data_IF_605428309658
#
_entry.id   IF_605428309658
#
_cell.length_a   1.000
_cell.length_b   1.000
_cell.length_c   1.000
_cell.angle_alpha   90.00
_cell.angle_beta   90.00
_cell.angle_gamma   90.00
#
_symmetry.space_group_name_H-M   'P 1'
#
loop_
_entity.id
_entity.type
_entity.pdbx_description
1 polymer ?
#
# COMPACT_ATOMS: atom_id res chain seq x y z
N UNK A 1 4.71 7.31 10.33
CA UNK A 1 3.02 7.57 10.63
C UNK A 1 3.26 6.02 12.19
N UNK A 2 2.60 6.58 13.03
CA UNK A 2 2.24 5.86 13.52
C UNK A 2 3.24 4.89 14.42
N UNK A 3 4.43 5.35 14.47
CA UNK A 3 6.00 4.45 14.75
C UNK A 3 6.06 3.42 13.66
N UNK A 4 5.62 3.08 12.88
CA UNK A 4 5.94 2.80 11.91
C UNK A 4 6.57 3.20 10.65
N UNK A 5 7.70 2.41 9.74
CA UNK A 5 7.72 2.73 8.28
C UNK A 5 6.22 2.71 7.78
N UNK A 6 6.80 3.87 6.59
CA UNK A 6 6.01 3.62 4.87
C UNK A 6 6.82 3.61 3.92
N UNK A 7 6.77 3.01 3.02
CA UNK A 7 7.80 3.09 2.02
C UNK A 7 6.37 3.28 0.58
N UNK A 8 7.10 3.88 -0.58
CA UNK A 8 6.01 4.28 -1.81
C UNK A 8 7.30 4.32 -3.02
N UNK A 9 6.21 3.51 -3.83
CA UNK A 9 7.00 3.51 -5.04
C UNK A 9 5.90 3.34 -6.09
N UNK A 10 5.65 4.34 -7.44
CA UNK A 10 5.08 4.79 -8.31
C UNK A 10 5.52 4.66 -9.65
N UNK A 11 4.76 3.69 -10.23
CA UNK A 11 4.84 4.12 -11.98
C UNK A 11 3.65 4.56 -12.53
N UNK A 12 3.50 5.37 -12.82
CA UNK A 12 2.93 5.73 -14.43
C UNK A 12 2.69 7.69 -13.82
N UNK A 13 1.27 8.07 -14.11
CA UNK A 13 1.23 9.63 -14.03
C UNK A 13 -0.45 9.96 -13.48
N UNK A 14 -0.50 10.87 -12.09
CA UNK A 14 -1.47 10.93 -11.63
C UNK A 14 -1.88 12.57 -11.75
N UNK A 15 -2.64 12.81 -13.18
CA UNK A 15 -2.79 14.72 -13.76
C UNK A 15 -3.52 15.28 -12.47
N UNK A 16 -4.08 14.62 -11.56
CA UNK A 16 -4.78 15.59 -10.11
C UNK A 16 -3.66 16.09 -9.30
N UNK A 17 -2.30 15.15 -9.38
CA UNK A 17 -1.63 15.86 -8.49
C UNK A 17 -0.39 16.33 -9.04
N UNK A 18 -0.55 16.63 -10.73
CA UNK A 18 0.53 16.74 -11.39
C UNK A 18 0.66 18.63 -11.22
N UNK A 19 1.55 19.14 -10.76
CA UNK A 19 1.53 20.71 -11.26
C UNK A 19 0.95 21.54 -9.72
N UNK A 20 1.46 20.92 -8.90
CA UNK A 20 0.22 21.25 -7.68
C UNK A 20 0.75 22.92 -6.84
N UNK A 21 2.38 23.24 -7.60
CA UNK A 21 3.18 24.80 -7.46
C UNK A 21 2.59 25.18 -5.65
N UNK A 22 2.16 26.13 -5.47
CA UNK A 22 2.10 26.83 -3.90
C UNK A 22 0.01 26.01 -3.81
N UNK A 23 -0.24 25.24 -4.55
CA UNK A 23 -1.87 24.70 -4.48
C UNK A 23 -1.76 24.03 -3.37
N UNK A 24 -2.77 23.60 -2.32
CA UNK A 24 -2.74 22.24 -1.35
C UNK A 24 -3.22 21.66 -2.45
N UNK A 25 -2.58 20.14 -1.80
CA UNK A 25 -2.58 18.66 -2.16
C UNK A 25 -4.26 18.57 -2.28
N UNK A 26 -4.79 17.89 -3.05
CA UNK A 26 -6.18 17.42 -3.35
C UNK A 26 -6.56 16.82 -2.06
N UNK A 27 -7.75 16.85 -1.23
CA UNK A 27 -8.05 16.23 -0.17
C UNK A 27 -8.60 14.63 -0.43
N UNK A 28 -8.18 13.95 -0.02
CA UNK A 28 -8.56 12.70 0.19
C UNK A 28 -9.50 11.72 1.28
N UNK A 29 -10.92 11.35 1.48
CA UNK A 29 -11.10 10.82 2.22
C UNK A 29 -12.11 11.27 2.95
N UNK A 30 -12.41 12.93 2.19
CA UNK A 30 -13.57 13.40 2.30
C UNK A 30 -15.25 13.42 1.64
N UNK A 31 -15.23 12.16 0.90
CA UNK A 31 -16.68 12.00 0.63
C UNK A 31 -17.67 11.33 1.47
N UNK A 32 -18.11 12.84 2.12
CA UNK A 32 -19.46 12.81 2.68
C UNK A 32 -19.21 13.14 4.23
N UNK A 33 -17.95 13.62 4.67
CA UNK A 33 -17.57 14.51 6.06
C UNK A 33 -17.54 15.74 5.32
N UNK A 34 -17.65 16.85 5.38
CA UNK A 34 -17.21 18.52 5.52
C UNK A 34 -16.33 18.11 6.56
N UNK A 35 -15.42 18.75 5.71
CA UNK A 35 -13.95 18.72 6.89
C UNK A 35 -14.10 20.08 7.67
N UNK A 36 -15.12 19.93 8.59
CA UNK A 36 -15.38 20.80 9.63
C UNK A 36 -15.19 20.29 10.87
N UNK A 37 -14.92 19.67 11.37
CA UNK A 37 -14.30 19.28 13.18
C UNK A 37 -14.24 20.87 13.27
N UNK A 38 -14.78 21.89 14.32
CA UNK A 38 -14.78 22.80 14.72
C UNK A 38 -14.53 22.75 16.23
N UNK A 39 -12.69 22.71 16.57
CA UNK A 39 -13.22 22.88 18.44
C UNK A 39 -13.59 24.20 18.39
N UNK A 40 -13.86 23.93 19.98
CA UNK A 40 -14.27 25.23 20.95
C UNK A 40 -13.71 26.33 20.72
N UNK A 41 -12.24 26.66 19.91
CA UNK A 41 -11.73 27.63 19.82
C UNK A 41 -11.44 28.32 18.81
N UNK A 42 -12.70 27.79 17.53
CA UNK A 42 -12.61 28.64 16.42
C UNK A 42 -11.15 28.44 15.62
N UNK A 43 -10.27 27.98 15.89
CA UNK A 43 -9.26 28.37 15.06
C UNK A 43 -9.82 25.94 13.89
N UNK A 44 -9.17 26.55 12.44
CA UNK A 44 -9.23 25.49 11.65
C UNK A 44 -8.67 25.03 11.64
N UNK A 45 -8.14 23.34 11.81
CA UNK A 45 -7.18 22.69 11.79
C UNK A 45 -7.30 21.62 10.39
N UNK A 46 -7.37 22.39 9.30
CA UNK A 46 -7.08 21.59 8.25
C UNK A 46 -5.23 21.09 7.65
N UNK A 47 -4.71 21.33 9.02
CA UNK A 47 -3.15 21.10 8.41
C UNK A 47 -2.69 19.72 8.53
N UNK A 48 -2.95 19.15 6.94
CA UNK A 48 -1.71 18.22 6.66
C UNK A 48 -0.74 18.04 7.08
N UNK A 49 -0.71 16.55 7.68
CA UNK A 49 1.18 16.37 8.47
C UNK A 49 1.80 15.92 7.43
N UNK A 50 1.73 15.67 6.47
CA UNK A 50 2.76 15.21 5.37
C UNK A 50 3.00 16.28 4.26
N UNK A 51 3.91 16.16 3.39
CA UNK A 51 4.25 17.13 2.79
C UNK A 51 5.18 16.55 1.78
N UNK A 52 4.98 16.69 0.16
CA UNK A 52 5.73 16.48 -0.88
C UNK A 52 7.01 17.40 -0.85
N UNK A 53 8.29 16.80 -0.51
CA UNK A 53 9.56 17.37 -0.25
C UNK A 53 9.70 18.39 -2.27
N UNK A 54 9.96 17.11 -2.98
CA UNK A 54 10.10 17.77 -4.50
C UNK A 54 8.36 18.04 -5.08
N UNK A 55 8.54 18.31 -6.63
CA UNK A 55 7.71 18.39 -7.17
C UNK A 55 6.84 17.13 -7.91
N UNK A 56 7.14 15.95 -7.80
CA UNK A 56 6.66 14.46 -8.27
C UNK A 56 4.91 14.54 -7.94
N UNK A 57 4.34 14.33 -8.95
CA UNK A 57 2.98 13.88 -8.72
C UNK A 57 2.82 12.52 -7.85
N UNK A 58 4.02 11.70 -7.70
CA UNK A 58 4.59 10.72 -6.90
C UNK A 58 4.06 10.77 -5.44
N UNK A 59 5.15 11.75 -5.28
CA UNK A 59 5.21 12.41 -3.49
C UNK A 59 3.93 12.63 -2.99
N UNK A 60 3.41 13.82 -3.98
CA UNK A 60 1.97 14.25 -3.61
C UNK A 60 0.81 13.77 -3.76
N UNK A 61 1.04 11.95 -4.41
CA UNK A 61 -0.12 10.78 -3.85
C UNK A 61 0.38 10.54 -2.98
N UNK A 62 1.70 10.16 -2.73
CA UNK A 62 1.62 9.35 -0.94
C UNK A 62 1.44 10.12 -0.04
N UNK A 63 1.58 11.93 0.24
CA UNK A 63 1.50 12.26 1.29
C UNK A 63 -0.14 12.56 1.69
N UNK A 64 -0.52 12.66 0.44
CA UNK A 64 -2.68 12.82 -0.02
C UNK A 64 -3.01 11.39 1.04
N UNK A 65 -2.24 10.05 0.49
CA UNK A 65 -3.09 8.95 1.06
C UNK A 65 -2.23 8.63 2.36
N UNK A 66 -1.12 8.83 2.82
CA UNK A 66 -0.71 9.43 4.58
C UNK A 66 -1.71 10.07 4.94
N UNK A 67 -1.94 11.50 4.62
CA UNK A 67 -2.82 12.43 5.48
C UNK A 67 -4.49 11.94 5.57
N UNK A 68 -4.86 10.99 4.44
CA UNK A 68 -6.09 10.83 4.91
C UNK A 68 -6.22 9.62 5.79
N UNK A 69 -5.43 8.91 5.85
CA UNK A 69 -4.86 8.14 6.48
C UNK A 69 -4.80 8.18 8.00
N UNK A 70 -4.10 9.30 8.51
CA UNK A 70 -3.31 10.20 9.47
C UNK A 70 -5.33 10.50 10.14
N UNK A 71 -6.14 11.33 8.81
CA UNK A 71 -7.14 11.54 9.61
C UNK A 71 -8.20 10.84 9.81
N UNK A 72 -8.31 9.45 8.79
CA UNK A 72 -9.29 8.62 9.22
C UNK A 72 -8.91 8.34 10.90
N UNK A 73 -7.63 7.77 10.97
CA UNK A 73 -7.47 6.71 12.37
C UNK A 73 -6.59 7.28 12.86
N UNK A 74 -6.91 7.39 14.16
CA UNK A 74 -5.92 7.59 15.49
C UNK A 74 -5.16 6.68 15.92
N UNK A 75 -5.46 5.37 15.75
CA UNK A 75 -4.07 4.41 16.01
C UNK A 75 -4.38 3.79 14.60
N UNK A 76 -2.94 2.32 14.64
CA UNK A 76 -3.28 1.57 13.81
C UNK A 76 -4.38 1.13 13.46
N UNK A 77 -4.62 1.28 12.23
CA UNK A 77 -6.14 0.37 11.45
C UNK A 77 -5.49 -1.00 11.24
N UNK A 78 -6.42 -2.38 11.34
CA UNK A 78 -5.78 -3.75 11.11
C UNK A 78 -5.83 -4.13 9.47
N UNK A 79 -5.48 -4.73 9.00
CA UNK A 79 -4.83 -5.19 7.83
C UNK A 79 -6.05 -5.24 7.00
N UNK A 80 -7.68 -5.60 7.38
CA UNK A 80 -8.68 -5.91 6.99
C UNK A 80 -9.29 -4.18 6.72
N UNK A 81 -9.10 -3.34 7.38
CA UNK A 81 -9.72 -2.03 7.29
C UNK A 81 -8.53 -1.22 6.98
N UNK A 82 -7.34 -1.10 7.03
CA UNK A 82 -6.17 -0.53 6.20
C UNK A 82 -6.53 -1.04 4.51
N UNK A 83 -6.91 -2.54 3.85
CA UNK A 83 -7.08 -2.89 2.78
C UNK A 83 -8.53 -2.10 1.70
N UNK A 84 -9.43 -1.78 3.00
CA UNK A 84 -10.78 -1.36 2.22
C UNK A 84 -10.72 0.43 1.95
N UNK A 85 -10.05 0.94 3.39
CA UNK A 85 -9.52 2.32 3.04
C UNK A 85 -8.62 2.27 1.80
N UNK A 86 -7.24 2.24 1.65
CA UNK A 86 -6.29 1.88 0.78
C UNK A 86 -7.38 2.20 -0.64
N UNK A 87 -8.04 0.64 -0.93
CA UNK A 87 -8.55 0.74 -2.05
C UNK A 87 -9.49 2.06 -2.22
N UNK A 88 -10.29 2.42 -1.55
CA UNK A 88 -11.12 3.40 -1.46
C UNK A 88 -10.59 4.87 -1.59
N UNK A 89 -9.25 5.22 -1.26
CA UNK A 89 -8.86 6.03 -1.56
C UNK A 89 -8.01 5.92 -3.21
N UNK A 90 -7.57 5.05 -3.48
CA UNK A 90 -7.29 5.17 -5.03
C UNK A 90 -8.40 5.29 -5.72
N UNK A 91 -9.59 4.52 -5.49
CA UNK A 91 -11.00 4.69 -6.10
C UNK A 91 -11.43 6.55 -6.31
N UNK A 92 -10.90 7.20 -5.41
CA UNK A 92 -10.94 8.95 -5.03
C UNK A 92 -10.01 9.48 -5.83
N UNK A 93 -8.61 8.71 -5.61
CA UNK A 93 -7.49 9.54 -6.65
C UNK A 93 -7.92 9.48 -8.11
N UNK A 94 -8.59 7.88 -8.90
CA UNK A 94 -8.53 7.83 -9.78
C UNK A 94 -10.08 9.03 -10.35
N UNK A 95 -11.37 8.87 -9.78
CA UNK A 95 -12.24 9.28 -10.03
C UNK A 95 -12.35 10.75 -10.67
N UNK A 96 -13.02 10.90 -12.03
CA UNK A 96 -13.19 11.81 -12.84
C UNK A 96 -12.24 11.99 -13.88
N UNK A 97 -10.87 11.21 -13.73
CA UNK A 97 -9.62 11.38 -14.59
C UNK A 97 -9.06 9.72 -14.92
N UNK A 98 -10.41 8.58 -14.87
CA UNK A 98 -9.89 7.50 -15.21
C UNK A 98 -9.45 7.13 -16.43
N UNK A 99 -8.93 7.56 -17.59
CA UNK A 99 -8.63 7.78 -18.90
C UNK A 99 -7.19 8.33 -19.03
N UNK A 100 -6.76 9.31 -18.21
CA UNK A 100 -5.79 10.02 -18.59
C UNK A 100 -4.61 9.41 -17.07
N UNK A 101 -5.35 8.78 -15.96
CA UNK A 101 -4.65 7.83 -14.76
C UNK A 101 -3.93 6.70 -15.14
N UNK A 102 -2.76 6.97 -14.77
CA UNK A 102 -2.20 5.59 -14.80
C UNK A 102 -1.37 5.50 -13.43
N UNK A 103 -1.52 4.75 -12.75
CA UNK A 103 -1.35 4.52 -11.03
C UNK A 103 -1.15 3.12 -10.67
N UNK A 104 0.10 2.83 -10.99
CA UNK A 104 0.32 1.50 -10.59
C UNK A 104 1.68 1.69 -9.08
N UNK A 105 0.98 1.31 -8.16
CA UNK A 105 2.26 1.46 -7.04
C UNK A 105 2.68 0.09 -6.07
N UNK A 106 3.32 0.81 -5.18
CA UNK A 106 4.13 -0.50 -4.22
C UNK A 106 4.05 0.32 -3.02
N UNK A 107 3.15 0.23 -2.16
CA UNK A 107 3.31 0.41 -0.49
C UNK A 107 3.58 -0.18 0.45
N UNK A 108 4.46 0.17 1.02
CA UNK A 108 5.04 -0.78 1.76
C UNK A 108 4.85 0.30 3.63
N UNK A 109 4.21 -0.79 3.95
CA UNK A 109 4.01 -0.55 6.36
C UNK A 109 3.75 -1.25 6.68
N UNK A 110 4.93 -1.39 7.75
CA UNK A 110 5.74 -1.96 8.60
C UNK A 110 6.62 -3.35 8.34
N UNK A 111 7.00 -4.05 8.86
CA UNK A 111 7.86 -5.11 8.53
C UNK A 111 7.71 -6.50 7.50
N UNK A 112 6.27 -6.30 7.08
CA UNK A 112 5.76 -7.79 6.93
C UNK A 112 5.18 -7.43 5.54
N UNK A 113 4.12 -6.17 5.78
CA UNK A 113 2.83 -5.94 4.64
C UNK A 113 3.67 -4.95 3.88
N UNK A 114 3.04 -5.40 2.30
CA UNK A 114 3.59 -4.83 0.88
C UNK A 114 1.78 -4.50 0.89
N UNK A 115 1.84 -3.60 0.50
CA UNK A 115 0.21 -3.38 -0.76
C UNK A 115 0.59 -3.31 -2.03
N UNK A 116 0.04 -3.73 -3.59
CA UNK A 116 0.60 -3.50 -4.85
C UNK A 116 -0.96 -3.19 -5.30
N UNK A 117 -1.11 -1.87 -6.08
CA UNK A 117 -2.07 -1.43 -6.80
C UNK A 117 -1.76 -1.25 -8.35
N UNK A 118 -2.80 -1.80 -8.99
CA UNK A 118 -2.73 -1.35 -10.78
C UNK A 118 -3.99 -0.61 -11.12
N UNK A 119 -3.85 0.34 -11.55
CA UNK A 119 -4.97 0.86 -12.58
C UNK A 119 -3.78 1.54 -13.82
N UNK A 120 -3.73 0.43 -15.14
CA UNK A 120 -3.18 0.46 -15.52
C UNK A 120 -3.57 1.22 -16.94
N UNK A 121 -2.79 1.56 -18.26
CA UNK A 121 -2.89 2.33 -19.05
C UNK A 121 -2.08 2.45 -20.01
N UNK A 122 -2.04 3.33 -21.13
CA UNK A 122 -1.37 3.79 -22.07
C UNK A 122 -1.19 5.23 -22.43
N UNK A 123 -0.24 5.90 -22.19
CA UNK A 123 -0.29 7.61 -22.54
C UNK A 123 -0.76 7.68 -23.69
N UNK A 124 -1.47 8.79 -24.04
CA UNK A 124 -1.57 9.28 -24.85
C UNK A 124 -0.79 9.35 -26.34
N UNK A 125 -0.87 9.06 -27.69
CA UNK A 125 0.30 8.92 -28.25
C UNK A 125 0.85 7.57 -28.36
N UNK A 126 1.00 6.71 -27.24
CA UNK A 126 2.19 5.65 -26.77
C UNK A 126 1.38 4.48 -27.11
N UNK A 127 2.00 3.60 -27.88
CA UNK A 127 1.37 2.06 -27.65
C UNK A 127 2.00 1.19 -26.61
N UNK A 128 2.58 1.73 -25.78
CA UNK A 128 3.12 1.50 -24.27
C UNK A 128 2.21 0.98 -23.18
N UNK A 129 1.72 0.16 -23.12
CA UNK A 129 1.01 -0.86 -21.77
C UNK A 129 1.72 -0.57 -20.40
N UNK A 130 1.39 0.21 -19.89
CA UNK A 130 1.54 0.40 -18.25
C UNK A 130 1.35 -0.58 -17.36
N UNK A 131 1.26 -1.37 -17.59
CA UNK A 131 0.44 -2.78 -16.64
C UNK A 131 1.53 -3.13 -14.62
N UNK A 132 1.14 -3.99 -13.58
CA UNK A 132 1.65 -4.24 -12.94
C UNK A 132 1.42 -5.98 -13.24
N UNK A 133 2.77 -6.75 -13.30
CA UNK A 133 2.24 -7.78 -13.13
C UNK A 133 3.44 -8.24 -11.59
N UNK A 134 2.68 -9.71 -11.44
CA UNK A 134 3.65 -10.17 -10.14
C UNK A 134 3.28 -11.82 -10.98
N UNK A 135 4.80 -12.97 -10.26
CA UNK A 135 5.02 -14.16 -9.83
C UNK A 135 5.31 -14.32 -8.25
N UNK A 136 4.84 -15.39 -8.25
CA UNK A 136 5.09 -16.20 -6.55
C UNK A 136 5.53 -17.54 -6.66
N UNK A 137 7.27 -17.52 -6.36
CA UNK A 137 8.12 -18.88 -6.78
C UNK A 137 7.87 -19.35 -5.45
N UNK A 138 8.11 -20.30 -5.31
CA UNK A 138 8.15 -21.65 -4.28
C UNK A 138 9.10 -22.86 -4.88
N UNK A 139 9.29 -23.36 -3.90
CA UNK A 139 10.55 -24.79 -3.69
C UNK A 139 9.53 -25.72 -4.54
N UNK A 140 10.28 -26.61 -5.70
CA UNK A 140 11.48 -26.27 -6.00
C UNK A 140 12.27 -24.95 -6.81
N UNK A 141 12.74 -23.95 -6.92
CA UNK A 141 13.09 -23.39 -7.39
C UNK A 141 14.02 -23.47 -8.46
N UNK A 142 13.58 -23.20 -9.72
CA UNK A 142 14.14 -22.93 -10.62
C UNK A 142 15.31 -21.68 -11.00
N UNK A 143 16.07 -22.02 -11.39
CA UNK A 143 16.76 -21.01 -12.18
C UNK A 143 16.09 -19.99 -13.51
N UNK A 144 16.26 -18.85 -12.85
CA UNK A 144 15.12 -17.78 -13.97
C UNK A 144 16.17 -16.92 -14.79
N UNK A 145 16.07 -16.97 -15.85
CA UNK A 145 16.93 -15.66 -16.81
C UNK A 145 15.84 -14.64 -17.08
N UNK A 146 16.38 -13.44 -16.58
CA UNK A 146 16.18 -12.42 -16.56
C UNK A 146 16.18 -12.03 -18.61
N UNK A 147 14.91 -11.39 -19.22
CA UNK A 147 14.48 -11.43 -20.57
C UNK A 147 15.40 -10.08 -20.68
N UNK A 148 15.11 -9.38 -20.12
CA UNK A 148 15.45 -7.75 -20.47
C UNK A 148 17.18 -7.62 -20.24
N UNK A 149 17.75 -8.24 -19.11
CA UNK A 149 19.22 -8.38 -18.78
C UNK A 149 19.53 -9.32 -18.89
N UNK A 150 21.43 -9.01 -19.49
CA UNK A 150 22.03 -10.47 -19.59
C UNK A 150 22.95 -10.55 -18.14
N UNK A 151 21.72 -10.76 -17.18
CA UNK A 151 21.38 -11.52 -15.30
C UNK A 151 20.97 -12.29 -15.18
N UNK A 152 21.11 -13.02 -14.68
CA UNK A 152 20.01 -14.22 -14.01
C UNK A 152 20.38 -13.99 -12.80
N UNK A 153 19.13 -13.87 -12.25
CA UNK A 153 19.25 -14.60 -10.14
C UNK A 153 18.95 -16.00 -10.25
N UNK A 154 19.92 -16.22 -9.49
CA UNK A 154 19.70 -17.65 -8.92
C UNK A 154 19.61 -17.78 -7.83
N UNK A 155 18.24 -17.70 -7.48
CA UNK A 155 17.06 -17.50 -6.22
C UNK A 155 17.59 -19.26 -5.50
N UNK A 156 17.88 -20.07 -5.81
CA UNK A 156 18.35 -21.41 -4.98
C UNK A 156 19.29 -21.11 -4.16
N UNK A 157 20.42 -19.81 -4.47
CA UNK A 157 21.50 -19.72 -3.56
C UNK A 157 20.48 -18.69 -2.51
N UNK A 158 19.68 -18.13 -2.64
CA UNK A 158 18.88 -17.01 -1.69
C UNK A 158 17.61 -17.74 -0.34
N UNK A 159 17.61 -18.67 -0.96
CA UNK A 159 16.36 -19.35 -0.22
C UNK A 159 16.53 -20.71 0.62
N UNK A 160 15.35 -20.96 1.10
CA UNK A 160 15.32 -21.97 1.76
C UNK A 160 14.21 -22.94 1.10
N UNK A 161 14.07 -24.38 1.66
CA UNK A 161 13.09 -24.93 0.72
C UNK A 161 11.41 -24.50 1.97
N UNK A 162 11.58 -23.78 2.68
CA UNK A 162 10.36 -23.33 2.89
C UNK A 162 10.23 -22.21 2.64
N UNK A 163 10.96 -21.12 1.81
CA UNK A 163 11.10 -19.60 1.32
C UNK A 163 9.92 -19.89 0.68
N UNK A 164 9.14 -18.49 0.17
CA UNK A 164 8.14 -18.29 -0.89
C UNK A 164 8.63 -16.80 -1.05
N UNK A 165 8.83 -16.62 -2.36
CA UNK A 165 9.31 -15.17 -2.76
C UNK A 165 8.22 -14.12 -4.45
N UNK A 166 7.47 -13.62 -3.90
CA UNK A 166 6.61 -13.24 -4.74
C UNK A 166 7.76 -11.65 -5.28
N UNK A 167 7.82 -11.47 -6.79
CA UNK A 167 8.40 -10.51 -7.46
C UNK A 167 7.25 -9.63 -8.21
N UNK A 168 7.29 -8.79 -8.24
CA UNK A 168 6.42 -7.74 -8.82
C UNK A 168 6.98 -6.89 -9.50
N UNK A 169 6.93 -6.72 -10.95
CA UNK A 169 7.42 -6.06 -12.40
C UNK A 169 6.28 -5.02 -12.85
N UNK A 170 6.74 -4.21 -13.67
CA UNK A 170 6.32 -3.41 -14.95
C UNK A 170 5.55 -4.50 -16.07
N UNK A 171 6.72 -5.51 -16.19
CA UNK A 171 6.60 -6.32 -17.20
C UNK A 171 6.85 -7.61 -16.65
N UNK A 172 6.92 -9.03 -17.13
CA UNK A 172 7.22 -10.60 -16.74
C UNK A 172 8.53 -10.08 -17.19
N UNK A 173 9.39 -10.55 -16.11
CA UNK A 173 11.06 -10.54 -16.51
C UNK A 173 11.69 -11.42 -16.75
N UNK A 174 11.08 -12.59 -17.02
CA UNK A 174 11.59 -14.15 -17.57
C UNK A 174 10.21 -14.48 -18.36
N UNK A 175 10.81 -15.40 -19.25
CA UNK A 175 9.86 -16.12 -19.67
C UNK A 175 9.27 -17.59 -19.81
N UNK A 176 9.19 -17.37 -17.79
CA UNK A 176 8.36 -18.78 -17.28
C UNK A 176 6.87 -18.14 -17.42
N UNK A 177 6.00 -19.17 -17.26
CA UNK A 177 4.98 -19.21 -17.29
C UNK A 177 4.14 -19.51 -15.58
N UNK A 178 3.67 -18.61 -15.20
CA UNK A 178 3.17 -18.33 -13.66
C UNK A 178 3.00 -16.62 -13.41
N UNK A 179 3.72 -15.66 -14.68
CA UNK A 179 3.34 -14.16 -14.28
C UNK A 179 1.66 -14.01 -14.70
N UNK A 180 1.11 -13.54 -13.62
CA UNK A 180 -0.26 -12.93 -13.56
C UNK A 180 -0.45 -11.41 -13.69
N UNK A 181 -0.63 -10.78 -14.94
CA UNK A 181 -0.84 -8.91 -14.63
C UNK A 181 -2.22 -9.16 -13.79
N UNK A 182 -2.08 -8.22 -12.95
CA UNK A 182 -2.81 -7.22 -12.12
C UNK A 182 -4.29 -6.52 -12.94
N UNK A 183 -5.13 -7.06 -12.73
CA UNK A 183 -6.70 -6.58 -12.96
C UNK A 183 -6.40 -4.57 -12.78
N UNK A 184 -7.20 -4.46 -14.06
CA UNK A 184 -7.23 -2.72 -13.69
C UNK A 184 -8.34 -2.81 -12.26
N UNK A 185 -7.56 -1.51 -11.09
CA UNK A 185 -8.11 -1.41 -9.88
C UNK A 185 -7.59 -2.19 -9.29
N UNK A 186 -7.01 -3.63 -9.39
CA UNK A 186 -6.77 -4.74 -8.43
C UNK A 186 -5.57 -3.94 -7.05
N UNK A 187 -6.26 -3.92 -6.31
CA UNK A 187 -5.24 -4.25 -5.12
C UNK A 187 -4.96 -5.28 -4.10
N UNK A 188 -3.59 -5.84 -4.21
CA UNK A 188 -3.11 -6.80 -3.50
C UNK A 188 -2.67 -6.46 -2.13
N UNK A 189 -2.52 -7.45 -1.14
CA UNK A 189 -1.53 -7.50 0.02
C UNK A 189 -0.51 -8.68 -0.34
N UNK A 190 0.48 -8.06 0.14
CA UNK A 190 1.32 -9.05 -0.04
C UNK A 190 1.75 -9.59 1.37
N UNK A 191 1.97 -10.88 1.67
CA UNK A 191 3.03 -10.93 3.31
C UNK A 191 3.04 -12.26 2.80
N UNK A 192 4.58 -12.74 3.42
CA UNK A 192 4.54 -14.12 3.29
C UNK A 192 5.27 -14.87 1.93
N UNK A 193 5.34 -13.69 0.90
CA UNK A 193 5.33 -13.82 -0.47
C UNK A 193 3.88 -14.54 -1.51
N UNK A 194 3.06 -13.79 -0.49
CA UNK A 194 1.48 -14.69 -1.28
C UNK A 194 0.43 -13.43 -1.18
N UNK A 195 -0.05 -13.15 -2.32
CA UNK A 195 -0.97 -12.14 -2.44
C UNK A 195 -2.46 -12.30 -1.92
N UNK A 196 -3.04 -11.42 -1.32
CA UNK A 196 -4.29 -11.24 -0.53
C UNK A 196 -5.30 -10.36 -1.23
N UNK A 197 -6.17 -10.82 -2.19
CA UNK A 197 -6.53 -9.53 -3.01
C UNK A 197 -7.96 -9.27 -2.05
N UNK A 198 -8.72 -9.12 -0.96
CA UNK A 198 -9.79 -9.00 -0.37
C UNK A 198 -9.35 -8.68 0.95
N UNK A 199 -10.03 -7.69 1.75
CA UNK A 199 -10.20 -7.25 2.99
C UNK A 199 -10.19 -9.05 3.97
N UNK A 200 -11.31 -9.43 3.76
CA UNK A 200 -11.29 -10.82 4.31
C UNK A 200 -10.07 -11.77 4.28
N UNK A 201 -9.60 -12.01 3.63
CA UNK A 201 -8.67 -12.61 3.62
C UNK A 201 -7.13 -11.73 4.14
N UNK A 202 -6.95 -10.64 4.01
CA UNK A 202 -6.27 -9.63 5.06
C UNK A 202 -6.48 -10.29 6.37
N UNK A 203 -7.48 -10.16 6.65
CA UNK A 203 -7.82 -10.48 8.20
C UNK A 203 -7.62 -11.61 8.43
N UNK A 204 -7.58 -13.06 7.49
CA UNK A 204 -6.92 -14.20 7.80
C UNK A 204 -5.45 -14.19 8.16
N UNK A 205 -4.52 -13.08 7.81
CA UNK A 205 -3.40 -12.62 7.89
C UNK A 205 -3.25 -12.29 9.41
N UNK A 206 -3.86 -10.88 9.62
CA UNK A 206 -4.18 -10.37 11.00
C UNK A 206 -3.99 -11.58 12.22
N UNK A 207 -5.36 -12.37 11.84
CA UNK A 207 -5.61 -13.16 13.06
C UNK A 207 -4.06 -14.21 13.13
N UNK A 208 -3.38 -14.32 12.09
CA UNK A 208 -2.11 -15.15 12.66
C UNK A 208 -1.08 -14.76 13.26
N UNK A 209 -1.28 -13.43 13.95
CA UNK A 209 -0.79 -12.11 14.71
C UNK A 209 0.15 -11.74 13.84
N UNK A 210 0.01 -11.80 12.31
CA UNK A 210 0.62 -10.67 11.15
C UNK A 210 0.66 -9.31 10.91
N UNK A 211 -0.99 -8.91 12.12
CA UNK A 211 -1.51 -7.47 11.77
C UNK A 211 -0.26 -6.14 12.11
N UNK A 212 -0.19 -5.39 11.02
CA UNK A 212 0.50 -4.10 11.95
C UNK A 212 0.94 -3.82 13.12
N UNK A 213 1.69 -3.22 13.83
CA UNK A 213 2.09 -3.43 14.98
C UNK A 213 3.05 -2.41 15.27
N UNK A 214 3.43 -1.47 15.99
CA UNK A 214 4.16 -0.47 16.44
C UNK A 214 5.10 -0.56 17.79
N UNK A 215 6.49 -0.60 17.48
CA UNK A 215 7.54 -0.75 18.67
C UNK A 215 6.98 0.32 19.70
N UNK A 216 6.99 1.64 19.40
CA UNK A 216 7.00 2.49 20.36
C UNK A 216 5.65 2.94 20.68
N UNK A 217 4.40 2.90 19.86
CA UNK A 217 3.16 2.50 20.47
C UNK A 217 2.24 1.64 20.92
N UNK A 218 2.65 1.08 22.28
CA UNK A 218 1.81 -0.16 22.94
C UNK A 218 0.70 -0.16 22.29
N UNK A 219 -0.01 -0.96 21.72
CA UNK A 219 -1.58 -1.39 21.61
C UNK A 219 -2.09 -1.35 22.82
N UNK A 220 -2.97 -0.34 23.65
CA UNK A 220 -3.85 -0.36 25.05
C UNK A 220 -4.80 -1.82 25.22
N UNK A 221 -5.03 -2.64 23.95
CA UNK A 221 -5.32 -4.15 24.36
C UNK A 221 -3.99 -4.86 25.33
N UNK A 222 -3.06 -4.57 25.12
CA UNK A 222 -1.94 -5.97 25.42
C UNK A 222 -1.95 -5.07 27.16
N UNK A 223 -2.18 -3.76 27.53
CA UNK A 223 -2.28 -3.66 28.62
C UNK A 223 -3.45 -4.06 29.54
N UNK A 224 -4.96 -3.65 29.07
CA UNK A 224 -6.19 -4.83 29.54
C UNK A 224 -5.72 -6.22 29.96
N UNK A 225 -5.08 -6.42 29.07
CA UNK A 225 -5.08 -7.67 28.58
C UNK A 225 -4.04 -8.45 30.33
N UNK A 226 -3.14 -7.67 30.17
CA UNK A 226 -2.14 -7.61 31.38
C UNK A 226 -2.60 -7.45 32.49
N UNK A 227 -3.77 -5.97 32.86
CA UNK A 227 -4.25 -6.00 33.76
C UNK A 227 -5.26 -6.55 33.89
N UNK A 228 -6.29 -7.13 33.22
CA UNK A 228 -7.22 -8.72 33.67
C UNK A 228 -6.58 -10.14 34.46
N UNK A 229 -5.66 -10.38 33.61
CA UNK A 229 -5.12 -11.27 33.89
C UNK A 229 -4.20 -11.08 35.34
N UNK A 230 -3.08 -10.22 35.46
CA UNK A 230 -3.11 -9.67 36.82
C UNK A 230 -3.97 -9.59 37.84
N UNK A 231 -4.91 -8.80 37.82
CA UNK A 231 -6.37 -9.13 38.52
C UNK A 231 -6.54 -10.48 38.70
N UNK A 232 -6.87 -11.52 38.12
CA UNK A 232 -7.69 -12.57 37.47
C UNK A 232 -6.21 -13.52 39.08
N UNK A 233 -5.06 -12.89 38.87
CA UNK A 233 -3.80 -13.69 39.37
C UNK A 233 -4.35 -13.35 41.37
N UNK A 234 -4.57 -12.12 41.52
CA UNK A 234 -4.45 -11.66 42.73
C UNK A 234 -6.00 -11.91 43.60
N UNK A 235 -6.38 -12.88 43.03
CA UNK A 235 -8.20 -13.59 43.40
C UNK A 235 -8.50 -14.88 43.28
#
# INVERSE_FOLDING_TARGET
MWGIQWTFAHNGEVPKFSHLGDSKLPSLGTSGRRSSIITASGRYISSSTYHPVGDTDSEAVFCAILNALKAEFDSLPTLPVLHKTIKRLCDEIIRGDEESTILNFLLGCGPYTLFAYSWPGSRPGSSVWNGLHYIVRQPPFATAQLVDCEYSVDFSELTTPSDRVAVIATKPLTNEEGWKEFQRGELLMFDYGLPYSSAEKCESVERQGRGLFSKVLRRRQRQRQQEQEQQSLAT
#
